data_IF_320310459160
#
_entry.id   IF_320310459160
#
_cell.length_a   1.000
_cell.length_b   1.000
_cell.length_c   1.000
_cell.angle_alpha   90.00
_cell.angle_beta   90.00
_cell.angle_gamma   90.00
#
_symmetry.space_group_name_H-M   'P 1'
#
loop_
_entity.id
_entity.type
_entity.pdbx_description
1 polymer ?
#
# COMPACT_ATOMS: atom_id res chain seq x y z
N UNK A 1 26.44 35.09 3.63
CA UNK A 1 24.73 34.18 3.93
C UNK A 1 23.67 34.41 2.62
N UNK A 2 23.23 33.60 2.43
CA UNK A 2 21.88 32.83 2.84
C UNK A 2 22.36 31.24 3.01
N UNK A 3 21.56 31.02 3.59
CA UNK A 3 21.63 29.43 4.11
C UNK A 3 20.29 28.42 3.50
N UNK A 4 20.32 27.55 3.24
CA UNK A 4 19.31 26.37 3.04
C UNK A 4 18.95 26.11 1.48
N UNK A 5 19.84 25.24 1.11
CA UNK A 5 19.43 24.01 0.24
C UNK A 5 18.65 22.68 1.49
N UNK A 6 17.65 22.65 1.03
CA UNK A 6 16.90 21.59 1.49
C UNK A 6 17.59 20.14 0.59
N UNK A 7 18.36 19.10 1.26
CA UNK A 7 18.97 18.32 -0.16
C UNK A 7 17.74 17.46 -0.03
N UNK A 8 17.43 17.46 -1.34
CA UNK A 8 16.55 16.17 -1.44
C UNK A 8 17.37 14.27 -1.73
N UNK A 9 16.85 13.76 -1.19
CA UNK A 9 17.82 12.20 -1.81
C UNK A 9 17.66 11.90 -2.45
N UNK A 10 18.57 11.58 -3.56
CA UNK A 10 18.63 10.32 -5.00
C UNK A 10 17.54 11.10 -6.19
N UNK A 11 18.81 11.77 -6.33
CA UNK A 11 18.59 11.89 -8.25
C UNK A 11 18.62 10.70 -9.31
N UNK A 12 17.05 10.65 -9.74
CA UNK A 12 16.68 9.29 -10.31
C UNK A 12 16.88 9.69 -11.87
N UNK A 13 18.14 8.34 -12.10
CA UNK A 13 17.44 7.77 -13.63
C UNK A 13 17.98 5.83 -13.79
N UNK A 14 16.67 5.61 -13.68
CA UNK A 14 16.94 4.29 -14.88
C UNK A 14 16.02 3.72 -15.19
N UNK A 15 15.78 3.95 -16.60
CA UNK A 15 14.49 3.27 -17.24
C UNK A 15 13.04 4.32 -17.66
N UNK A 16 13.63 4.85 -19.01
CA UNK A 16 12.26 5.69 -19.56
C UNK A 16 11.74 6.35 -18.48
N UNK A 17 12.31 7.78 -18.43
CA UNK A 17 11.41 8.68 -17.43
C UNK A 17 10.15 9.01 -17.75
N UNK A 18 9.30 8.47 -16.93
CA UNK A 18 7.51 8.42 -16.89
C UNK A 18 7.52 9.72 -16.17
N UNK A 19 7.23 10.53 -17.09
CA UNK A 19 7.37 12.37 -16.06
C UNK A 19 6.40 12.03 -14.86
N UNK A 20 6.64 12.54 -13.44
CA UNK A 20 5.75 12.23 -12.51
C UNK A 20 5.90 14.00 -12.18
N UNK A 21 4.79 14.18 -11.57
CA UNK A 21 4.12 15.53 -11.17
C UNK A 21 5.07 15.24 -9.71
N UNK A 22 4.78 14.20 -8.96
CA UNK A 22 5.43 14.27 -7.89
C UNK A 22 5.85 12.64 -7.17
N UNK A 23 6.83 12.60 -6.36
CA UNK A 23 7.05 11.50 -5.66
C UNK A 23 7.11 10.99 -4.41
N UNK A 24 6.76 10.16 -3.72
CA UNK A 24 6.48 9.44 -2.30
C UNK A 24 7.60 8.63 -2.42
N UNK A 25 8.26 8.78 -1.09
CA UNK A 25 9.20 7.61 -1.00
C UNK A 25 8.24 6.88 0.48
N UNK A 26 8.14 5.65 0.65
CA UNK A 26 7.29 4.76 0.89
C UNK A 26 8.38 3.44 1.98
N UNK A 27 8.22 3.37 3.26
CA UNK A 27 8.89 2.19 3.86
C UNK A 27 8.27 1.30 3.81
N UNK A 28 8.82 0.09 3.10
CA UNK A 28 8.57 -1.04 3.63
C UNK A 28 8.39 -1.52 4.69
N UNK A 29 9.21 -1.70 5.59
CA UNK A 29 9.09 -2.03 7.45
C UNK A 29 7.49 -1.67 7.57
N UNK A 30 7.22 -0.56 7.68
CA UNK A 30 5.75 0.25 8.00
C UNK A 30 4.72 0.19 6.93
N UNK A 31 4.57 -0.05 5.64
CA UNK A 31 4.06 -0.58 5.42
C UNK A 31 4.59 -1.51 3.80
N UNK A 32 3.52 -2.72 4.10
CA UNK A 32 4.23 -4.04 2.76
C UNK A 32 3.94 -4.09 1.71
N UNK A 33 4.51 -4.41 1.07
CA UNK A 33 4.26 -3.81 -0.88
C UNK A 33 2.75 -4.14 -1.49
N UNK A 34 2.30 -5.16 -0.36
CA UNK A 34 0.93 -5.03 -0.63
C UNK A 34 -0.08 -4.09 -0.64
N UNK A 35 0.04 -3.25 0.99
CA UNK A 35 -0.76 -2.25 1.23
C UNK A 35 -0.14 -0.98 -0.05
N UNK A 36 0.86 -0.58 -0.50
CA UNK A 36 1.56 0.12 -1.44
C UNK A 36 0.66 -0.33 -3.26
N UNK A 37 0.60 -1.11 -3.10
CA UNK A 37 0.12 -1.50 -4.18
C UNK A 37 -1.54 -1.33 -4.16
N UNK A 38 -1.98 -1.98 -3.01
CA UNK A 38 -3.33 -1.45 -3.20
C UNK A 38 -3.72 -0.05 -2.88
N UNK A 39 -2.88 0.49 -2.18
CA UNK A 39 -3.29 2.32 -2.36
C UNK A 39 -3.36 2.87 -3.36
N UNK A 40 -2.07 2.75 -3.89
CA UNK A 40 -1.80 3.15 -5.45
C UNK A 40 -2.84 2.48 -6.49
N UNK A 41 -3.26 1.01 -6.66
CA UNK A 41 -4.62 0.87 -7.27
C UNK A 41 -6.04 2.13 -6.64
N UNK A 42 -6.05 2.11 -6.14
CA UNK A 42 -7.16 3.34 -5.05
C UNK A 42 -6.92 4.52 -5.71
N UNK A 43 -6.12 4.86 -6.29
CA UNK A 43 -5.92 6.50 -6.64
C UNK A 43 -5.60 6.04 -8.67
N UNK A 44 -5.72 4.99 -9.63
CA UNK A 44 -5.51 4.87 -10.69
C UNK A 44 -6.71 5.31 -11.32
N UNK A 45 -7.67 5.57 -11.30
CA UNK A 45 -8.65 6.63 -11.05
C UNK A 45 -8.28 7.57 -11.65
N UNK A 46 -7.47 8.70 -11.01
CA UNK A 46 -7.37 10.54 -10.73
C UNK A 46 -6.10 10.72 -11.20
N UNK A 47 -4.83 9.48 -11.01
CA UNK A 47 -3.46 9.21 -11.02
C UNK A 47 -3.00 8.12 -12.28
N UNK A 48 -1.60 8.31 -12.82
CA UNK A 48 -0.93 6.97 -13.25
C UNK A 48 -0.26 6.73 -12.05
N UNK A 49 -0.12 5.74 -11.51
CA UNK A 49 1.09 5.46 -10.45
C UNK A 49 2.54 4.68 -11.33
N UNK A 50 3.17 5.33 -10.61
CA UNK A 50 4.97 4.03 -11.21
C UNK A 50 5.15 3.46 -9.65
N UNK A 51 5.96 2.41 -9.55
CA UNK A 51 6.47 1.87 -8.34
C UNK A 51 8.00 1.18 -8.57
N UNK A 52 8.92 2.11 -8.31
CA UNK A 52 10.09 1.31 -8.74
C UNK A 52 10.79 1.18 -6.99
N UNK A 53 11.63 -0.02 -6.39
CA UNK A 53 12.50 -0.39 -5.54
C UNK A 53 13.24 0.47 -5.70
N UNK A 54 13.58 0.98 -4.06
CA UNK A 54 14.71 1.86 -3.67
C UNK A 54 15.21 0.93 -2.76
N UNK A 55 16.95 1.20 -2.61
CA UNK A 55 17.89 0.60 -1.54
C UNK A 55 17.24 0.95 -0.37
N UNK A 56 17.44 -0.26 0.88
CA UNK A 56 16.84 0.66 2.19
C UNK A 56 15.77 0.02 2.00
N UNK A 57 14.64 -1.01 1.77
CA UNK A 57 13.34 -1.66 1.90
C UNK A 57 12.46 -0.26 2.04
N UNK A 58 13.01 0.48 0.58
CA UNK A 58 11.34 1.61 0.16
C UNK A 58 11.31 0.91 -1.12
N UNK A 59 10.56 1.63 -1.36
CA UNK A 59 9.07 1.98 -2.89
C UNK A 59 9.07 3.30 -3.28
N UNK A 60 9.73 3.56 -3.82
CA UNK A 60 9.37 5.06 -4.62
C UNK A 60 7.79 4.98 -5.38
N UNK A 61 6.84 5.80 -5.24
CA UNK A 61 6.03 5.92 -5.72
C UNK A 61 5.86 7.03 -6.38
N UNK A 62 6.28 6.94 -7.82
CA UNK A 62 5.85 8.23 -8.51
C UNK A 62 4.49 8.46 -9.49
N UNK A 63 4.00 9.68 -9.29
CA UNK A 63 2.34 9.96 -9.76
C UNK A 63 2.53 11.07 -10.94
N UNK A 64 1.38 10.63 -11.82
CA UNK A 64 0.96 11.45 -12.72
C UNK A 64 -0.11 11.93 -12.68
N UNK A 65 -0.68 13.33 -12.54
CA UNK A 65 -2.43 13.80 -12.46
C UNK A 65 -2.90 13.40 -13.66
N UNK A 66 -4.23 12.93 -14.21
CA UNK A 66 -4.67 12.65 -15.27
C UNK A 66 -5.46 14.00 -15.84
N UNK A 67 -5.97 14.84 -14.79
CA UNK A 67 -6.80 16.04 -14.61
C UNK A 67 -5.92 17.19 -13.99
N UNK A 68 -5.67 17.82 -15.22
CA UNK A 68 -4.62 18.83 -14.90
C UNK A 68 -5.25 20.62 -13.76
N UNK A 69 -6.36 19.78 -13.25
CA UNK A 69 -6.89 20.89 -12.27
C UNK A 69 -6.68 20.33 -10.60
N UNK A 70 -5.96 19.06 -11.12
CA UNK A 70 -6.12 18.60 -9.51
C UNK A 70 -5.33 18.94 -9.07
N UNK A 71 -4.87 19.18 -7.79
CA UNK A 71 -3.97 19.60 -6.62
C UNK A 71 -3.01 18.30 -6.58
N UNK A 72 -2.00 18.78 -6.52
CA UNK A 72 -0.76 17.36 -6.06
C UNK A 72 -0.59 17.37 -4.89
N UNK A 73 -0.92 18.25 -4.05
CA UNK A 73 -0.51 18.58 -2.35
C UNK A 73 -1.61 17.57 -1.73
N UNK A 74 -3.07 17.67 -2.33
CA UNK A 74 -4.28 17.49 -1.75
C UNK A 74 -4.49 15.86 -1.95
N UNK A 75 -3.90 15.46 -3.17
CA UNK A 75 -3.82 14.16 -3.75
C UNK A 75 -2.39 13.73 -3.01
N UNK A 76 -1.36 13.97 -2.40
CA UNK A 76 -0.24 13.25 -2.06
C UNK A 76 -0.72 13.05 -0.20
N UNK A 77 -1.53 14.05 0.04
CA UNK A 77 -2.20 13.86 1.70
C UNK A 77 -3.52 12.87 1.66
N UNK A 78 -3.95 12.68 0.91
CA UNK A 78 -5.19 11.45 0.41
C UNK A 78 -4.64 10.35 0.63
N UNK A 79 -3.07 10.35 -0.29
CA UNK A 79 -2.39 9.14 -0.56
C UNK A 79 -1.96 8.54 1.00
N UNK A 80 -1.25 9.64 1.53
CA UNK A 80 -0.92 9.33 2.90
C UNK A 80 -1.59 8.47 3.90
N UNK A 81 -3.12 9.34 3.90
CA UNK A 81 -4.11 8.62 4.88
C UNK A 81 -4.41 7.41 4.20
N UNK A 82 -4.89 7.24 2.62
CA UNK A 82 -4.82 5.91 1.85
C UNK A 82 -3.79 4.62 3.15
N UNK A 83 -2.77 5.41 2.48
CA UNK A 83 -1.77 4.18 3.38
C UNK A 83 -1.95 3.61 4.56
N UNK A 84 -2.02 4.40 5.56
CA UNK A 84 -2.45 4.24 6.80
C UNK A 84 -3.94 3.24 7.10
N UNK A 85 -4.50 4.05 6.36
CA UNK A 85 -6.19 3.39 6.75
C UNK A 85 -6.00 1.44 5.89
N UNK A 86 -5.29 1.30 4.85
CA UNK A 86 -4.84 0.02 3.86
C UNK A 86 -4.37 -0.71 5.07
N UNK A 87 -3.49 0.16 5.94
CA UNK A 87 -2.07 -0.47 6.64
C UNK A 87 -2.86 -1.66 7.30
N UNK A 88 -3.37 -0.36 8.52
CA UNK A 88 -4.22 -0.64 9.82
C UNK A 88 -5.25 -1.84 9.17
N UNK A 89 -5.83 -1.83 8.36
CA UNK A 89 -6.53 -3.21 7.80
C UNK A 89 -5.75 -4.06 7.43
N UNK A 90 -4.42 -4.11 7.12
CA UNK A 90 -3.26 -5.31 6.57
C UNK A 90 -3.56 -5.82 8.10
N UNK A 91 -2.71 -4.89 9.03
CA UNK A 91 -2.52 -5.46 10.34
C UNK A 91 -3.83 -6.11 11.30
N UNK A 92 -4.86 -5.28 10.94
CA UNK A 92 -6.09 -6.09 12.23
C UNK A 92 -5.97 -7.96 11.15
N UNK A 93 -6.02 -7.74 9.90
CA UNK A 93 -6.39 -9.11 9.22
C UNK A 93 -5.39 -10.01 9.22
N UNK A 94 -3.75 -9.64 9.40
CA UNK A 94 -2.78 -10.94 10.12
C UNK A 94 -2.89 -11.07 11.39
N UNK A 95 -3.23 -10.09 12.23
CA UNK A 95 -3.26 -10.55 13.22
C UNK A 95 -4.55 -10.99 14.36
N UNK A 96 -5.84 -11.22 13.04
CA UNK A 96 -6.62 -11.94 13.69
C UNK A 96 -6.59 -13.54 12.46
N UNK A 97 -5.73 -13.27 11.76
CA UNK A 97 -6.00 -14.40 11.06
C UNK A 97 -5.79 -15.96 11.78
N UNK A 98 -4.88 -16.23 12.61
CA UNK A 98 -5.18 -17.76 13.44
C UNK A 98 -6.28 -17.48 14.12
N UNK A 99 -6.99 -16.43 14.51
CA UNK A 99 -8.36 -17.04 15.52
C UNK A 99 -9.46 -17.49 14.20
N UNK A 100 -9.14 -16.45 12.81
CA UNK A 100 -10.52 -17.01 11.92
C UNK A 100 -10.29 -18.56 11.37
N UNK A 101 -9.22 -18.56 11.36
CA UNK A 101 -8.66 -20.12 10.81
C UNK A 101 -9.19 -20.69 11.69
N UNK A 102 -8.94 -20.52 13.48
CA UNK A 102 -9.29 -22.11 14.13
C UNK A 102 -10.69 -21.99 14.32
N UNK A 103 -11.25 -20.84 14.09
CA UNK A 103 -12.76 -20.75 14.19
C UNK A 103 -13.62 -21.91 12.69
N UNK A 104 -12.80 -21.48 11.61
CA UNK A 104 -13.17 -22.61 10.74
C UNK A 104 -12.58 -23.68 10.56
N UNK A 105 -11.57 -24.04 10.85
CA UNK A 105 -10.99 -25.10 11.54
C UNK A 105 -12.34 -26.08 12.29
N UNK A 106 -12.48 -25.44 13.24
CA UNK A 106 -13.27 -25.99 14.87
C UNK A 106 -14.82 -26.19 13.58
N UNK A 107 -15.68 -25.18 12.85
CA UNK A 107 -16.69 -25.74 12.50
C UNK A 107 -17.01 -26.37 11.51
N UNK A 108 -15.40 -26.89 10.37
CA UNK A 108 -15.43 -28.24 9.38
C UNK A 108 -15.04 -28.68 10.44
N UNK A 109 -14.50 -29.05 11.67
CA UNK A 109 -14.94 -30.56 12.51
C UNK A 109 -16.18 -31.12 12.79
N UNK A 110 -16.33 -30.10 13.13
CA UNK A 110 -18.26 -30.47 13.77
C UNK A 110 -19.02 -30.81 12.46
N UNK A 111 -18.76 -30.22 11.35
CA UNK A 111 -19.62 -30.56 10.39
C UNK A 111 -19.53 -31.67 9.71
N UNK A 112 -18.15 -32.42 9.94
CA UNK A 112 -18.27 -33.64 9.49
C UNK A 112 -17.87 -34.89 10.37
N UNK A 113 -18.63 -34.71 11.60
CA UNK A 113 -19.41 -35.83 12.56
C UNK A 113 -20.30 -36.11 11.63
N UNK A 114 -20.34 -37.98 11.42
CA UNK A 114 -21.74 -38.30 10.80
C UNK A 114 -23.06 -38.72 12.06
N UNK A 115 -24.08 -38.41 11.50
CA UNK A 115 -24.54 -38.48 12.39
C UNK A 115 -24.79 -39.87 12.61
N UNK A 116 -25.32 -40.09 14.38
CA UNK A 116 -25.38 -41.43 14.86
C UNK A 116 -26.46 -42.32 13.85
N UNK A 117 -25.65 -43.82 13.53
CA UNK A 117 -26.46 -44.68 12.95
C UNK A 117 -27.39 -45.12 13.89
N UNK A 118 -28.78 -45.12 13.47
CA UNK A 118 -30.34 -45.19 13.93
C UNK A 118 -30.07 -46.68 14.18
N UNK A 119 -30.11 -47.25 15.99
CA UNK A 119 -30.35 -48.83 16.00
C UNK A 119 -31.40 -49.11 15.56
#
# INVERSE_FOLDING_TARGET
MPASAVTQPSDVPRGTAFPFDFTVSVDTAIFPREVVLRTCYAFTDRCHCWLESEEGARILVGFRLKASSADPDAIRGEFGNALIDFGLRASIEEKTRAVREAIVSAALAEASVPAPAKR
#
